data_IF_773997353928
#
_entry.id   IF_773997353928
#
_cell.length_a   1.000
_cell.length_b   1.000
_cell.length_c   1.000
_cell.angle_alpha   90.00
_cell.angle_beta   90.00
_cell.angle_gamma   90.00
#
_symmetry.space_group_name_H-M   'P 1'
#
loop_
_entity.id
_entity.type
_entity.pdbx_description
1 polymer ?
#
# COMPACT_ATOMS: atom_id res chain seq x y z
N UNK A 1 17.86 -16.05 -9.24
CA UNK A 1 17.06 -14.59 -8.96
C UNK A 1 16.11 -15.25 -7.82
N UNK A 2 15.82 -14.46 -6.73
CA UNK A 2 15.00 -14.66 -5.88
C UNK A 2 13.92 -13.79 -6.10
N UNK A 3 12.97 -14.43 -6.30
CA UNK A 3 11.30 -13.68 -6.58
C UNK A 3 10.95 -13.24 -4.97
N UNK A 4 9.71 -12.55 -4.68
CA UNK A 4 8.86 -12.37 -3.81
C UNK A 4 7.74 -13.66 -3.54
N UNK A 5 7.64 -14.37 -2.68
CA UNK A 5 6.99 -15.45 -2.14
C UNK A 5 5.32 -15.40 -1.91
N UNK A 6 4.50 -15.92 -2.41
CA UNK A 6 3.12 -16.11 -1.74
C UNK A 6 3.05 -17.14 -0.32
N UNK A 7 2.05 -17.06 0.26
CA UNK A 7 2.27 -18.04 1.62
C UNK A 7 1.13 -18.94 1.15
N UNK A 8 1.65 -20.59 1.02
CA UNK A 8 0.56 -21.31 0.53
C UNK A 8 -0.76 -21.34 1.24
N UNK A 9 -1.09 -20.60 2.48
CA UNK A 9 -2.51 -20.83 2.69
C UNK A 9 -3.30 -19.17 2.16
N UNK A 10 -2.39 -18.58 1.32
CA UNK A 10 -3.20 -17.47 1.10
C UNK A 10 -4.83 -17.28 0.45
N UNK A 11 -4.89 -18.05 -0.37
CA UNK A 11 -5.63 -17.93 -1.05
C UNK A 11 -6.93 -18.14 -0.65
N UNK A 12 -6.79 -19.48 0.84
CA UNK A 12 -7.79 -19.86 1.61
C UNK A 12 -8.19 -18.95 2.26
N UNK A 13 -7.42 -18.58 3.26
CA UNK A 13 -7.32 -17.37 4.33
C UNK A 13 -8.14 -16.34 3.06
N UNK A 14 -7.94 -15.70 1.87
CA UNK A 14 -9.06 -14.44 1.15
C UNK A 14 -9.78 -14.69 0.60
N UNK A 15 -9.90 -16.82 0.69
CA UNK A 15 -11.57 -16.72 0.39
C UNK A 15 -12.49 -16.71 1.02
N UNK A 16 -11.42 -17.33 2.68
CA UNK A 16 -12.42 -16.93 3.94
C UNK A 16 -12.96 -16.02 4.32
N UNK A 17 -11.89 -14.66 3.61
CA UNK A 17 -12.50 -13.15 4.30
C UNK A 17 -13.52 -12.94 3.60
N UNK A 18 -13.31 -13.31 2.00
CA UNK A 18 -14.69 -12.74 1.22
C UNK A 18 -15.85 -13.11 1.66
N UNK A 19 -15.95 -14.59 2.02
CA UNK A 19 -17.15 -15.51 2.81
C UNK A 19 -17.85 -14.31 3.59
N UNK A 20 -16.90 -14.09 4.60
CA UNK A 20 -17.29 -13.03 6.23
C UNK A 20 -17.63 -11.88 5.61
N UNK A 21 -16.84 -11.28 4.37
CA UNK A 21 -16.92 -9.95 4.42
C UNK A 21 -18.31 -9.53 3.17
N UNK A 22 -18.89 -10.56 2.74
CA UNK A 22 -19.68 -10.14 1.61
C UNK A 22 -21.17 -10.41 2.01
N UNK A 23 -21.00 -9.99 3.16
CA UNK A 23 -22.51 -10.97 3.89
C UNK A 23 -22.89 -9.30 4.79
N UNK A 24 -21.48 -8.96 5.13
CA UNK A 24 -21.50 -7.84 5.52
C UNK A 24 -21.53 -6.69 4.88
N UNK A 25 -20.83 -6.56 4.34
CA UNK A 25 -20.39 -5.08 3.28
C UNK A 25 -20.59 -5.44 1.63
N UNK A 26 -22.10 -5.15 1.09
CA UNK A 26 -22.95 -5.28 -0.11
C UNK A 26 -21.73 -4.35 -1.27
N UNK A 27 -21.32 -3.52 -0.86
CA UNK A 27 -20.04 -3.05 -2.17
C UNK A 27 -18.43 -3.67 -1.27
N UNK A 28 -18.15 -4.61 -0.99
CA UNK A 28 -16.65 -5.60 -0.72
C UNK A 28 -16.22 -5.56 -2.11
N UNK A 29 -15.26 -4.93 -3.08
CA UNK A 29 -14.53 -4.68 -3.80
C UNK A 29 -12.79 -5.78 -3.80
N UNK A 30 -12.40 -5.41 -2.61
CA UNK A 30 -11.13 -5.66 -2.15
C UNK A 30 -10.58 -6.23 -0.91
N UNK A 31 -10.19 -7.36 -0.81
CA UNK A 31 -9.42 -8.02 -0.04
C UNK A 31 -7.96 -8.16 0.07
N UNK A 32 -7.13 -7.43 0.84
CA UNK A 32 -5.76 -7.47 0.94
C UNK A 32 -5.32 -8.15 2.21
N UNK A 33 -4.09 -8.39 2.87
CA UNK A 33 -3.40 -8.95 3.82
C UNK A 33 -1.76 -8.13 3.66
N UNK A 34 -0.97 -8.36 5.14
CA UNK A 34 -0.14 -7.94 5.52
C UNK A 34 1.06 -8.75 4.56
N UNK A 35 2.16 -7.77 4.66
CA UNK A 35 3.64 -8.15 3.85
C UNK A 35 4.94 -8.25 4.53
N UNK A 36 5.66 -9.35 4.76
CA UNK A 36 7.05 -9.38 5.56
C UNK A 36 7.63 -9.02 4.57
N UNK A 37 8.55 -8.35 5.01
CA UNK A 37 9.60 -7.74 3.74
C UNK A 37 11.34 -8.64 4.20
N UNK A 38 12.20 -9.38 3.05
CA UNK A 38 13.37 -9.85 3.13
C UNK A 38 14.23 -9.79 2.78
N UNK A 39 15.60 -9.22 3.06
CA UNK A 39 16.93 -9.76 2.41
C UNK A 39 17.26 -10.54 2.06
N UNK A 40 18.28 -10.73 0.85
CA UNK A 40 18.92 -12.46 0.51
C UNK A 40 18.38 -13.33 0.74
N UNK A 41 18.20 -14.03 1.48
CA UNK A 41 17.11 -14.95 1.74
C UNK A 41 15.88 -14.99 2.22
N UNK A 42 14.96 -15.74 2.19
CA UNK A 42 13.35 -15.19 2.34
C UNK A 42 12.85 -15.45 4.54
N UNK A 43 14.09 -15.97 4.94
CA UNK A 43 14.32 -16.28 6.38
C UNK A 43 14.99 -14.89 7.06
N UNK A 44 15.39 -14.10 6.22
CA UNK A 44 16.01 -12.49 6.84
C UNK A 44 15.07 -12.10 6.61
N UNK A 45 14.11 -11.63 7.24
CA UNK A 45 13.16 -10.79 7.43
C UNK A 45 13.49 -9.41 8.24
N UNK A 46 13.74 -8.66 7.35
CA UNK A 46 13.68 -7.08 7.57
C UNK A 46 12.55 -5.87 8.18
N UNK A 47 11.52 -6.56 7.65
CA UNK A 47 10.61 -6.09 8.18
C UNK A 47 8.74 -6.20 7.94
N UNK A 48 7.72 -5.49 8.40
CA UNK A 48 6.61 -5.60 7.67
C UNK A 48 5.87 -4.52 7.48
N UNK A 49 5.31 -4.57 6.20
CA UNK A 49 4.61 -3.24 5.75
C UNK A 49 2.96 -3.59 6.22
N UNK A 50 2.91 -3.23 7.59
CA UNK A 50 1.18 -3.54 7.87
C UNK A 50 0.33 -2.20 7.78
N UNK A 51 -0.97 -2.69 7.15
CA UNK A 51 -1.75 -2.30 7.08
C UNK A 51 -3.19 -2.13 7.97
N UNK A 52 -3.93 -0.77 8.04
CA UNK A 52 -5.05 -1.22 8.96
C UNK A 52 -6.22 -1.82 8.26
N UNK A 53 -6.67 -2.77 9.44
CA UNK A 53 -7.86 -3.93 9.08
C UNK A 53 -9.31 -3.68 8.42
N UNK A 54 -9.78 -2.66 8.84
CA UNK A 54 -11.02 -2.27 9.36
C UNK A 54 -11.33 -0.87 8.12
N UNK A 55 -12.76 -1.21 7.46
CA UNK A 55 -12.62 0.10 6.42
C UNK A 55 -12.68 1.50 6.99
N UNK A 56 -13.35 1.77 8.13
CA UNK A 56 -12.89 3.23 8.16
C UNK A 56 -11.40 3.85 8.51
N UNK A 57 -10.67 2.78 8.69
CA UNK A 57 -9.16 2.97 9.50
C UNK A 57 -8.31 2.79 7.60
N UNK A 58 -8.95 1.98 6.73
CA UNK A 58 -8.08 2.03 5.77
C UNK A 58 -8.74 3.08 4.96
N UNK A 59 -9.41 3.73 5.08
CA UNK A 59 -10.03 5.23 4.26
C UNK A 59 -9.50 6.51 5.01
N UNK A 60 -9.45 6.36 6.65
CA UNK A 60 -8.67 7.77 7.45
C UNK A 60 -7.13 7.65 6.69
N UNK A 61 -6.68 5.82 6.59
CA UNK A 61 -4.94 5.74 6.14
C UNK A 61 -4.65 6.23 4.72
N UNK A 62 -5.44 5.57 4.17
CA UNK A 62 -5.39 6.60 2.77
C UNK A 62 -5.64 7.70 2.69
N UNK A 63 -6.35 8.85 3.60
CA UNK A 63 -5.54 10.35 2.97
C UNK A 63 -4.10 10.41 3.42
N UNK A 64 -3.25 9.56 4.02
CA UNK A 64 -1.65 9.84 4.46
C UNK A 64 -0.99 8.47 3.29
N UNK A 65 -1.35 7.36 3.53
CA UNK A 65 -0.17 5.96 2.95
C UNK A 65 -1.43 5.24 2.16
N UNK A 66 -0.54 4.49 1.39
CA UNK A 66 -0.97 3.68 0.32
C UNK A 66 -2.06 2.20 1.55
N UNK A 67 -3.49 2.22 1.27
CA UNK A 67 -3.63 1.65 2.13
C UNK A 67 -3.98 0.39 2.37
N UNK A 68 -3.87 -0.52 1.07
CA UNK A 68 -3.10 -2.00 0.74
C UNK A 68 -2.22 -2.39 0.71
N UNK A 69 -2.03 -3.68 0.77
CA UNK A 69 -0.37 -3.90 -0.04
C UNK A 69 -0.82 -4.85 -1.45
N UNK A 70 -0.72 -4.23 -2.37
CA UNK A 70 -0.75 -4.52 -3.39
C UNK A 70 -0.26 -5.65 -4.00
N UNK A 71 0.70 -6.43 -3.81
CA UNK A 71 1.10 -7.94 -3.63
C UNK A 71 0.00 -8.60 -3.04
N UNK A 72 -0.92 -8.55 -2.22
CA UNK A 72 -1.58 -9.88 -1.73
C UNK A 72 -3.00 -9.50 -2.09
N UNK A 73 -3.60 -8.57 -3.06
CA UNK A 73 -4.92 -8.28 -3.62
C UNK A 73 -5.25 -9.63 -3.97
N UNK A 74 -6.82 -9.71 -3.66
CA UNK A 74 -8.10 -10.18 -4.41
C UNK A 74 -8.45 -8.81 -4.48
N UNK A 75 -9.09 -8.85 -6.13
CA UNK A 75 -10.34 -7.58 -6.29
C UNK A 75 -11.37 -8.35 -7.46
N UNK A 76 -12.71 -7.97 -6.80
CA UNK A 76 -13.93 -8.12 -7.34
C UNK A 76 -13.44 -7.42 -8.74
N UNK A 77 -13.92 -8.03 -9.98
CA UNK A 77 -13.21 -7.53 -11.31
C UNK A 77 -14.88 -6.97 -11.70
N UNK A 78 -16.15 -6.83 -11.68
CA UNK A 78 -16.96 -5.80 -12.04
C UNK A 78 -16.89 -4.54 -10.98
N UNK A 79 -16.26 -4.17 -9.85
CA UNK A 79 -16.41 -3.35 -8.95
C UNK A 79 -14.77 -2.96 -10.20
N UNK A 80 -13.72 -3.74 -10.12
CA UNK A 80 -12.52 -2.83 -10.87
C UNK A 80 -12.70 -2.30 -12.32
N UNK A 81 -13.93 -2.57 -12.71
CA UNK A 81 -14.45 -2.52 -14.26
C UNK A 81 -15.20 -0.40 -13.99
N UNK A 82 -15.95 -0.92 -13.30
CA UNK A 82 -16.93 -0.09 -12.94
C UNK A 82 -16.15 1.01 -12.35
N UNK A 83 -15.02 1.57 -12.08
CA UNK A 83 -14.25 2.02 -11.51
C UNK A 83 -12.93 2.42 -12.74
N UNK A 84 -13.10 1.91 -13.83
CA UNK A 84 -12.55 1.98 -14.92
C UNK A 84 -10.68 1.38 -14.70
N UNK A 85 -10.27 0.38 -13.99
CA UNK A 85 -9.32 -0.30 -14.33
C UNK A 85 -8.09 0.45 -13.58
N UNK A 86 -7.07 0.39 -14.06
CA UNK A 86 -5.61 0.98 -13.63
C UNK A 86 -5.58 2.60 -14.29
N UNK A 87 -4.71 3.73 -13.70
CA UNK A 87 -5.36 5.08 -14.95
C UNK A 87 -4.09 5.43 -15.47
N UNK A 88 -2.97 4.47 -15.74
CA UNK A 88 -2.27 4.87 -16.81
C UNK A 88 -0.85 5.33 -16.02
N UNK A 89 -0.55 5.91 -14.74
CA UNK A 89 -0.09 6.84 -14.07
C UNK A 89 1.17 6.00 -13.90
N UNK A 90 2.34 6.40 -14.14
CA UNK A 90 3.51 6.05 -14.38
C UNK A 90 4.01 5.96 -12.51
N UNK A 91 3.78 5.77 -11.97
CA UNK A 91 3.71 6.23 -10.24
C UNK A 91 2.57 6.18 -9.36
N UNK A 92 2.91 5.50 -8.64
CA UNK A 92 1.65 5.40 -7.55
C UNK A 92 0.58 4.71 -7.84
N UNK A 93 0.37 3.60 -9.45
CA UNK A 93 -0.94 3.18 -9.93
C UNK A 93 -1.76 2.63 -9.21
N UNK A 94 -1.21 1.78 -8.02
CA UNK A 94 -2.02 1.26 -7.11
C UNK A 94 -2.34 2.20 -6.30
N UNK A 95 -2.03 2.61 -5.45
CA UNK A 95 -2.28 3.98 -4.26
C UNK A 95 -3.75 4.46 -5.33
N UNK A 96 -3.55 5.04 -6.37
CA UNK A 96 -4.84 5.66 -6.79
C UNK A 96 -5.64 4.65 -7.03
N UNK A 97 -5.44 3.75 -7.50
CA UNK A 97 -6.34 2.45 -7.47
C UNK A 97 -7.05 2.59 -6.41
N UNK A 98 -6.45 2.03 -5.28
CA UNK A 98 -6.99 2.52 -4.05
C UNK A 98 -7.89 3.37 -3.47
N UNK A 99 -7.62 4.82 -3.90
CA UNK A 99 -8.20 5.94 -3.59
C UNK A 99 -9.43 5.97 -4.21
N UNK A 100 -9.52 5.34 -6.03
CA UNK A 100 -10.74 5.40 -6.71
C UNK A 100 -11.69 4.65 -6.32
N UNK A 101 -11.07 3.60 -5.67
CA UNK A 101 -12.12 2.39 -5.29
C UNK A 101 -13.16 3.30 -3.78
N UNK A 102 -12.26 3.88 -3.24
CA UNK A 102 -12.52 4.13 -1.94
C UNK A 102 -13.68 5.90 -2.42
N UNK A 103 -13.47 6.46 -2.91
CA UNK A 103 -14.40 7.27 -3.64
C UNK A 103 -15.44 7.19 -4.34
N UNK A 104 -15.56 5.86 -4.72
CA UNK A 104 -16.65 5.11 -5.72
C UNK A 104 -17.50 4.24 -4.54
N UNK A 105 -17.39 4.69 -3.50
CA UNK A 105 -18.17 4.02 -1.70
C UNK A 105 -17.47 2.81 -1.66
N UNK A 106 -16.91 2.10 -2.76
CA UNK A 106 -16.33 0.34 -2.57
C UNK A 106 -15.86 0.28 -1.08
N UNK A 107 -15.78 -0.97 -0.39
CA UNK A 107 -15.20 -1.51 0.76
C UNK A 107 -14.18 -2.21 0.37
N UNK A 108 -12.99 -1.57 0.97
CA UNK A 108 -11.78 -2.52 1.18
C UNK A 108 -11.32 -3.18 2.41
N UNK A 109 -11.01 -3.88 2.97
CA UNK A 109 -10.87 -4.52 3.71
C UNK A 109 -8.84 -5.32 3.51
N UNK A 110 -8.26 -5.65 4.73
CA UNK A 110 -7.41 -6.64 4.93
C UNK A 110 -7.42 -7.23 6.21
N UNK A 111 -7.01 -8.54 5.71
CA UNK A 111 -6.86 -9.51 6.95
C UNK A 111 -5.16 -9.59 7.72
N UNK A 112 -5.24 -9.91 8.90
CA UNK A 112 -3.91 -9.66 10.00
C UNK A 112 -2.78 -10.51 9.55
N UNK A 113 -3.01 -11.70 8.94
CA UNK A 113 -2.65 -12.21 8.34
C UNK A 113 -1.38 -11.98 7.06
N UNK A 114 0.05 -12.11 7.19
CA UNK A 114 0.88 -12.10 6.21
C UNK A 114 0.66 -12.97 5.18
N UNK A 115 0.12 -12.16 3.53
CA UNK A 115 0.23 -13.07 2.56
C UNK A 115 1.23 -13.21 1.72
N UNK A 116 2.35 -12.48 1.59
CA UNK A 116 3.76 -12.21 1.18
C UNK A 116 4.74 -11.89 1.93
N UNK A 117 5.83 -12.68 1.29
CA UNK A 117 7.19 -12.33 1.95
C UNK A 117 7.63 -11.77 0.74
N UNK A 118 8.15 -10.38 0.54
CA UNK A 118 8.22 -9.11 -0.11
C UNK A 118 9.87 -9.18 -0.13
N UNK A 119 10.31 -9.69 -1.37
CA UNK A 119 11.99 -9.33 -1.76
C UNK A 119 12.44 -7.60 -1.35
N UNK A 120 13.07 -7.21 -0.69
CA UNK A 120 13.51 -5.57 -0.69
C UNK A 120 15.01 -5.91 -1.01
N UNK A 121 15.15 -4.69 -1.96
CA UNK A 121 16.10 -4.43 -2.55
C UNK A 121 16.74 -2.66 -2.52
N UNK A 122 18.00 -2.63 -2.47
CA UNK A 122 18.44 -1.23 -2.45
C UNK A 122 17.91 -0.28 -3.48
N UNK A 123 17.46 -1.02 -4.87
CA UNK A 123 16.95 -0.36 -5.91
C UNK A 123 15.38 -0.08 -6.06
N UNK A 124 14.74 -0.73 -5.25
CA UNK A 124 13.41 -0.44 -4.47
C UNK A 124 13.82 0.87 -4.13
N UNK A 125 14.24 1.30 -3.45
CA UNK A 125 14.51 2.50 -2.40
C UNK A 125 14.89 3.75 -3.88
N UNK A 126 15.34 3.44 -4.60
CA UNK A 126 15.79 4.42 -5.87
C UNK A 126 14.67 4.51 -6.92
N UNK A 127 13.68 3.65 -7.05
CA UNK A 127 12.41 4.06 -7.48
C UNK A 127 11.56 4.84 -6.72
N UNK A 128 11.50 5.53 -5.65
CA UNK A 128 10.64 5.61 -4.64
C UNK A 128 10.71 7.36 -3.79
N UNK A 129 11.53 8.55 -5.10
CA UNK A 129 12.47 9.10 -4.93
C UNK A 129 12.01 10.39 -6.15
N UNK A 130 12.81 11.21 -5.78
CA UNK A 130 13.06 12.39 -7.01
C UNK A 130 12.21 13.35 -7.10
N UNK A 131 12.19 14.17 -8.08
CA UNK A 131 11.08 15.41 -8.30
C UNK A 131 10.37 15.20 -8.94
N UNK A 132 10.38 14.58 -10.15
CA UNK A 132 9.19 13.82 -10.38
C UNK A 132 8.14 13.17 -10.24
N UNK A 133 8.54 12.23 -8.95
CA UNK A 133 7.87 11.66 -8.31
C UNK A 133 7.16 12.36 -7.23
N UNK A 134 8.07 12.94 -6.73
CA UNK A 134 7.08 13.76 -5.82
C UNK A 134 5.62 15.08 -6.42
N UNK A 135 6.28 15.87 -7.66
CA UNK A 135 5.46 16.39 -8.13
C UNK A 135 3.97 15.28 -8.37
N UNK A 136 4.46 14.51 -9.23
CA UNK A 136 3.30 13.85 -9.29
C UNK A 136 2.49 13.34 -8.05
N UNK A 137 3.48 12.35 -6.83
CA UNK A 137 2.47 12.74 -5.24
C UNK A 137 1.78 14.02 -5.13
N UNK A 138 2.39 15.14 -5.04
CA UNK A 138 1.51 16.39 -4.69
C UNK A 138 0.33 16.59 -5.74
N UNK A 139 0.47 16.18 -6.68
CA UNK A 139 -0.94 16.49 -7.67
C UNK A 139 -1.75 15.40 -7.23
N UNK A 140 -1.24 14.01 -6.93
CA UNK A 140 -2.68 13.14 -6.84
C UNK A 140 -3.39 13.65 -5.54
N UNK A 141 -2.22 14.13 -4.72
CA UNK A 141 -2.95 14.41 -2.98
C UNK A 141 -3.75 15.25 -3.39
N UNK A 142 -3.89 16.37 -4.25
CA UNK A 142 -4.67 17.14 -4.21
C UNK A 142 -5.68 16.83 -5.12
N UNK A 143 -5.84 15.94 -6.20
CA UNK A 143 -6.74 15.37 -6.98
C UNK A 143 -7.84 14.32 -5.54
N UNK A 144 -7.06 13.85 -4.95
CA UNK A 144 -7.79 12.40 -4.16
C UNK A 144 -8.86 13.46 -3.01
N UNK A 145 -8.20 14.70 -2.31
CA UNK A 145 -8.83 15.30 -1.19
C UNK A 145 -9.80 15.65 -2.64
N UNK A 146 -10.00 16.42 -3.95
CA UNK A 146 -11.53 16.53 -4.18
C UNK A 146 -12.51 15.37 -4.53
N UNK A 147 -11.95 14.14 -4.93
CA UNK A 147 -12.11 12.80 -4.70
C UNK A 147 -13.04 12.43 -2.97
N UNK A 148 -12.82 13.67 -1.88
CA UNK A 148 -13.44 13.11 -0.70
C UNK A 148 -12.50 12.42 0.14
N UNK A 149 -11.09 11.93 -0.60
CA UNK A 149 -10.27 11.50 0.13
C UNK A 149 -8.75 12.52 1.02
N UNK A 150 -8.49 12.34 1.84
CA UNK A 150 -8.11 13.81 2.92
C UNK A 150 -8.83 14.68 3.10
N UNK A 151 -7.66 15.84 3.50
CA UNK A 151 -8.47 17.05 3.64
C UNK A 151 -6.85 17.90 3.45
N UNK A 152 -6.95 19.24 3.30
CA UNK A 152 -5.78 20.02 3.02
C UNK A 152 -4.53 19.83 3.87
N UNK A 153 -5.02 19.52 5.41
CA UNK A 153 -3.58 19.15 6.33
C UNK A 153 -3.47 17.97 6.03
N UNK A 154 -4.24 16.85 5.30
CA UNK A 154 -3.46 15.84 4.58
C UNK A 154 -2.49 15.61 4.20
N UNK A 155 -2.81 16.83 3.01
CA UNK A 155 -2.24 17.03 1.80
C UNK A 155 -0.86 17.81 1.77
N UNK A 156 -0.39 18.62 2.89
CA UNK A 156 0.45 19.31 3.30
C UNK A 156 1.52 18.39 3.92
N UNK A 157 0.89 18.04 4.94
CA UNK A 157 1.88 16.72 6.77
C UNK A 157 2.29 15.62 5.24
N UNK A 158 1.70 14.91 3.97
CA UNK A 158 2.61 14.04 3.34
C UNK A 158 2.96 14.52 2.71
N UNK A 159 2.61 15.54 2.16
CA UNK A 159 3.48 16.31 0.74
C UNK A 159 4.88 16.65 1.80
N UNK A 160 4.55 17.13 2.86
CA UNK A 160 6.02 17.38 3.43
C UNK A 160 6.95 15.91 4.10
N UNK A 161 6.49 15.43 4.73
CA UNK A 161 6.96 13.58 4.65
C UNK A 161 7.41 13.65 3.29
N UNK A 162 7.23 13.45 1.93
CA UNK A 162 7.52 12.97 0.62
C UNK A 162 9.03 13.94 0.17
N UNK A 163 8.65 14.68 0.96
CA UNK A 163 9.48 16.03 0.83
C UNK A 163 10.78 15.51 1.82
N UNK A 164 10.73 15.14 2.56
CA UNK A 164 11.78 14.54 3.45
C UNK A 164 12.45 13.44 2.91
N UNK A 165 11.78 12.83 2.41
CA UNK A 165 11.88 10.97 1.85
C UNK A 165 12.64 11.76 0.01
N UNK A 166 12.27 12.33 -0.54
CA UNK A 166 13.05 13.02 -1.19
C UNK A 166 14.81 13.73 -1.49
N UNK A 167 14.21 14.63 -0.15
CA UNK A 167 15.74 15.04 -0.30
C UNK A 167 16.64 14.47 0.84
N UNK A 168 16.51 13.49 1.73
CA UNK A 168 16.91 12.46 1.96
C UNK A 168 17.88 11.68 1.21
N UNK A 169 19.50 11.82 1.41
CA UNK A 169 20.48 11.29 0.29
C UNK A 169 20.06 9.72 0.49
N UNK A 170 20.21 8.75 -0.09
CA UNK A 170 19.89 7.43 -0.50
C UNK A 170 21.21 7.09 0.50
N UNK A 171 21.78 7.53 0.64
CA UNK A 171 23.55 7.18 2.03
C UNK A 171 22.77 7.19 3.50
N UNK A 172 21.88 8.27 3.71
CA UNK A 172 21.54 8.39 4.98
C UNK A 172 20.56 7.57 5.18
N UNK A 173 19.65 7.21 4.34
CA UNK A 173 18.55 6.05 4.34
C UNK A 173 19.29 5.02 4.54
N UNK A 174 20.26 4.41 3.68
CA UNK A 174 21.16 3.24 4.33
C UNK A 174 21.51 3.30 5.80
N UNK A 175 22.01 4.39 6.81
CA UNK A 175 22.28 4.32 7.81
C UNK A 175 22.10 4.36 8.72
N UNK A 176 20.35 5.07 8.52
CA UNK A 176 19.85 5.21 10.01
C UNK A 176 18.72 3.34 9.39
N UNK A 177 18.75 2.79 8.36
CA UNK A 177 18.25 1.63 8.38
C UNK A 177 19.10 0.41 9.31
N UNK A 178 20.04 0.41 8.88
CA UNK A 178 21.43 -0.45 9.06
C UNK A 178 21.29 -0.27 10.89
N UNK A 179 20.81 0.94 11.68
CA UNK A 179 21.30 1.28 12.98
C UNK A 179 20.20 1.20 13.69
N UNK A 180 18.57 1.70 13.36
CA UNK A 180 18.29 2.10 13.91
C UNK A 180 16.60 1.26 13.72
N UNK A 181 16.42 0.72 12.84
CA UNK A 181 15.34 -0.93 12.42
C UNK A 181 16.01 -2.45 12.74
N UNK A 182 17.16 -2.48 13.23
CA UNK A 182 17.39 -3.57 13.54
C UNK A 182 17.28 -3.61 15.43
N UNK A 183 15.90 -3.72 15.88
CA UNK A 183 15.82 -4.04 16.98
C UNK A 183 15.63 -5.17 16.72
N UNK A 184 16.19 -6.50 17.34
CA UNK A 184 15.76 -7.69 17.14
C UNK A 184 14.70 -7.89 18.06
N UNK A 185 13.43 -7.98 17.90
CA UNK A 185 11.66 -8.84 18.17
C UNK A 185 11.20 -9.27 17.39
#
# INVERSE_FOLDING_TARGET
MLSSFSYSNRFELQIKAINKYKDIYSRLAVVGGQVSEFLGTEYNIVGYRRVPLVPKEIERFAAYRSPINNPTVMINKSALLNIGGYSGLNVLEDYDLWVRFLSAEYVLVNIPEVLVNMRVDNNMYKRRGGIKYLHTYIKQKKIWKHKGIGTNRTVVISSLAMIGNAIFPVLLRKILYQRLLHKRK
#
